data_IF_188976671093
#
_entry.id   IF_188976671093
#
_cell.length_a   1.000
_cell.length_b   1.000
_cell.length_c   1.000
_cell.angle_alpha   90.00
_cell.angle_beta   90.00
_cell.angle_gamma   90.00
#
_symmetry.space_group_name_H-M   'P 1'
#
loop_
_entity.id
_entity.type
_entity.pdbx_description
1 polymer ?
#
# COMPACT_ATOMS: atom_id res chain seq x y z
N UNK A 1 12.46 -4.27 7.29
CA UNK A 1 12.31 -3.23 6.22
C UNK A 1 11.33 -2.04 7.50
N UNK A 2 11.23 -1.20 7.48
CA UNK A 2 10.28 -0.08 8.35
C UNK A 2 9.30 0.63 7.18
N UNK A 3 8.28 0.26 7.93
CA UNK A 3 7.09 0.68 7.56
C UNK A 3 6.77 2.19 7.32
N UNK A 4 5.95 2.88 6.33
CA UNK A 4 6.23 4.40 5.89
C UNK A 4 4.63 4.56 5.83
N UNK A 5 4.26 5.36 7.25
CA UNK A 5 2.87 5.86 7.37
C UNK A 5 2.99 7.66 7.63
N UNK A 6 1.96 7.76 6.91
CA UNK A 6 1.21 9.11 7.45
C UNK A 6 2.10 10.26 8.29
N UNK A 7 1.46 9.44 9.60
CA UNK A 7 2.17 9.81 10.89
C UNK A 7 3.59 9.90 11.02
N UNK A 8 4.80 9.15 10.19
CA UNK A 8 6.01 8.98 10.23
C UNK A 8 6.10 10.16 9.29
N UNK A 9 5.81 10.69 8.03
CA UNK A 9 5.60 11.38 7.32
C UNK A 9 5.73 13.07 7.94
N UNK A 10 4.85 12.75 8.49
CA UNK A 10 4.80 13.86 9.69
C UNK A 10 5.74 14.68 10.71
N UNK A 11 6.36 13.41 11.26
CA UNK A 11 7.01 13.67 12.51
C UNK A 11 8.72 13.66 11.81
N UNK A 12 8.95 13.35 10.70
CA UNK A 12 9.93 13.15 10.38
C UNK A 12 10.37 14.18 9.63
N UNK A 13 9.47 14.45 8.63
CA UNK A 13 9.50 15.67 7.48
C UNK A 13 9.20 17.46 7.80
N UNK A 14 8.31 17.28 9.40
CA UNK A 14 7.53 18.19 9.58
C UNK A 14 6.55 18.83 8.50
N UNK A 15 6.08 18.22 8.00
CA UNK A 15 5.01 18.33 7.03
C UNK A 15 3.84 18.31 7.49
N UNK A 16 2.85 19.07 6.78
CA UNK A 16 1.22 18.83 7.38
C UNK A 16 0.52 17.48 7.14
N UNK A 17 -0.29 17.37 7.86
CA UNK A 17 -1.06 15.79 7.93
C UNK A 17 -1.39 16.04 6.55
N UNK A 18 -2.00 16.82 6.13
CA UNK A 18 -2.91 16.82 4.49
C UNK A 18 -2.03 16.54 3.81
N UNK A 19 -1.06 16.92 3.51
CA UNK A 19 0.53 16.96 2.50
C UNK A 19 0.60 15.42 2.42
N UNK A 20 1.05 15.44 3.79
CA UNK A 20 1.31 13.70 3.68
C UNK A 20 0.58 12.85 3.70
N UNK A 21 -0.56 12.69 3.67
CA UNK A 21 -1.77 12.02 3.32
C UNK A 21 -1.76 12.22 1.70
N UNK A 22 -2.27 13.15 1.11
CA UNK A 22 -1.98 13.12 -0.48
C UNK A 22 -1.30 12.73 -0.57
N UNK A 23 0.41 12.74 -0.30
CA UNK A 23 1.88 12.07 -0.92
C UNK A 23 0.94 10.03 -0.89
N UNK A 24 0.85 9.87 0.13
CA UNK A 24 0.86 8.37 -0.09
C UNK A 24 -0.73 8.00 -0.42
N UNK A 25 -1.44 8.76 -0.60
CA UNK A 25 -2.82 8.91 -1.48
C UNK A 25 -1.85 8.68 -3.12
N UNK A 26 -1.43 9.43 -3.44
CA UNK A 26 -1.07 9.80 -5.17
C UNK A 26 -0.16 8.86 -4.87
N UNK A 27 1.15 8.58 -4.35
CA UNK A 27 2.11 7.92 -4.81
C UNK A 27 1.44 6.02 -4.74
N UNK A 28 0.56 5.60 -3.35
CA UNK A 28 0.16 4.35 -3.89
C UNK A 28 -0.88 4.49 -5.13
N UNK A 29 -1.50 5.07 -5.43
CA UNK A 29 -2.37 5.13 -6.73
C UNK A 29 -1.46 5.06 -8.39
N UNK A 30 -0.37 5.33 -7.97
CA UNK A 30 0.87 5.73 -9.59
C UNK A 30 1.36 4.32 -9.21
N UNK A 31 1.98 3.84 -8.29
CA UNK A 31 2.61 2.64 -7.99
C UNK A 31 1.82 1.49 -8.37
N UNK A 32 0.39 1.26 -8.08
CA UNK A 32 -0.79 0.41 -8.72
C UNK A 32 -1.26 0.57 -9.77
N UNK A 33 -0.19 2.04 -11.00
CA UNK A 33 -0.76 1.68 -12.13
C UNK A 33 0.42 1.10 -13.04
N UNK A 34 -0.14 0.73 -14.70
CA UNK A 34 0.62 0.21 -15.33
C UNK A 34 0.87 -1.48 -14.98
N UNK A 35 2.29 -2.08 -15.89
CA UNK A 35 2.16 -3.30 -15.46
C UNK A 35 2.48 -4.19 -14.25
N UNK A 36 2.42 -3.54 -13.31
CA UNK A 36 2.57 -4.11 -12.16
C UNK A 36 1.43 -4.03 -11.27
N UNK A 37 0.46 -2.93 -11.70
CA UNK A 37 -0.70 -2.50 -11.04
C UNK A 37 -1.93 -3.55 -11.76
N UNK A 38 -1.47 -4.07 -13.03
CA UNK A 38 -2.26 -5.25 -13.57
C UNK A 38 -1.54 -6.49 -12.96
N UNK A 39 -0.68 -6.79 -12.86
CA UNK A 39 0.20 -8.15 -12.38
C UNK A 39 -0.58 -8.33 -10.81
N UNK A 40 -0.71 -7.21 -10.22
CA UNK A 40 -0.92 -7.39 -8.71
C UNK A 40 -2.89 -7.64 -8.75
N UNK A 41 -3.26 -6.99 -9.61
CA UNK A 41 -4.76 -7.29 -9.87
C UNK A 41 -4.98 -8.62 -10.18
N UNK A 42 -4.76 -9.04 -11.17
CA UNK A 42 -4.29 -10.65 -11.38
C UNK A 42 -4.85 -11.74 -10.50
N UNK A 43 -3.32 -11.63 -9.76
CA UNK A 43 -3.05 -11.86 -8.04
C UNK A 43 -3.97 -11.91 -7.18
N UNK A 44 -4.48 -10.33 -6.84
CA UNK A 44 -6.19 -10.44 -6.31
C UNK A 44 -7.03 -11.56 -6.73
N UNK A 45 -7.25 -11.26 -7.99
CA UNK A 45 -8.27 -12.14 -9.10
C UNK A 45 -8.46 -13.54 -8.48
N UNK A 46 -6.99 -13.62 -8.41
CA UNK A 46 -6.65 -15.08 -8.09
C UNK A 46 -6.64 -16.11 -6.98
N UNK A 47 -6.40 -14.40 -5.59
CA UNK A 47 -7.00 -15.20 -4.40
C UNK A 47 -8.21 -14.86 -4.00
N UNK A 48 -8.88 -14.03 -4.93
CA UNK A 48 -10.67 -14.17 -4.30
C UNK A 48 -11.19 -15.69 -5.36
N UNK A 49 -10.53 -16.07 -6.61
CA UNK A 49 -11.34 -16.94 -7.68
C UNK A 49 -10.88 -18.13 -6.02
N UNK A 50 -9.63 -18.25 -5.76
CA UNK A 50 -9.32 -19.27 -4.46
C UNK A 50 -10.67 -19.10 -3.44
N UNK A 51 -10.63 -18.32 -2.86
CA UNK A 51 -11.74 -18.02 -1.63
C UNK A 51 -13.12 -18.10 -2.19
N UNK A 52 -13.20 -17.73 -3.29
CA UNK A 52 -14.94 -18.28 -3.45
C UNK A 52 -15.24 -19.75 -4.35
N UNK A 53 -13.82 -20.32 -5.02
CA UNK A 53 -14.36 -21.28 -5.44
C UNK A 53 -13.51 -22.63 -5.17
N UNK A 54 -11.99 -22.09 -5.47
CA UNK A 54 -10.69 -22.60 -4.95
C UNK A 54 -10.96 -24.22 -3.91
N UNK A 55 -11.53 -23.64 -2.72
CA UNK A 55 -11.27 -24.45 -1.66
C UNK A 55 -12.70 -25.13 -1.49
N UNK A 56 -13.88 -25.14 -2.10
CA UNK A 56 -15.16 -25.75 -2.19
C UNK A 56 -14.61 -26.80 -3.42
N UNK A 57 -14.04 -26.37 -4.36
CA UNK A 57 -13.93 -27.85 -5.22
C UNK A 57 -12.95 -29.00 -5.53
N UNK A 58 -11.83 -28.50 -4.52
CA UNK A 58 -10.69 -28.75 -4.78
C UNK A 58 -10.89 -30.06 -3.17
N UNK A 59 -11.74 -29.27 -2.56
CA UNK A 59 -11.67 -29.96 -0.98
C UNK A 59 -13.14 -30.04 -0.28
N UNK A 60 -14.31 -30.75 -1.30
CA UNK A 60 -15.68 -30.48 -0.91
C UNK A 60 -16.28 -31.66 0.34
N UNK A 61 -15.09 -32.43 0.73
CA UNK A 61 -15.48 -33.30 2.27
C UNK A 61 -14.84 -32.80 3.05
N UNK A 62 -14.49 -31.84 3.21
CA UNK A 62 -13.22 -30.63 4.48
C UNK A 62 -14.82 -29.56 4.74
N UNK A 63 -15.05 -29.85 6.44
CA UNK A 63 -16.16 -28.89 6.52
C UNK A 63 -15.69 -28.30 8.09
N UNK A 64 -16.33 -26.87 8.68
CA UNK A 64 -15.98 -26.76 9.68
C UNK A 64 -14.19 -25.53 9.59
N UNK A 65 -13.29 -26.11 10.40
CA UNK A 65 -12.28 -25.22 10.87
C UNK A 65 -11.21 -25.35 10.00
N UNK A 66 -10.96 -26.81 9.39
CA UNK A 66 -10.17 -27.01 8.46
C UNK A 66 -10.53 -26.25 6.94
N UNK A 67 -11.65 -26.39 6.86
CA UNK A 67 -11.80 -25.30 5.61
C UNK A 67 -11.88 -24.11 5.64
N UNK A 68 -11.74 -23.31 6.80
CA UNK A 68 -11.35 -22.00 7.22
C UNK A 68 -9.94 -21.83 7.04
N UNK A 69 -8.65 -23.46 7.00
CA UNK A 69 -7.85 -23.32 7.19
C UNK A 69 -7.06 -23.25 5.83
N UNK A 70 -8.00 -24.11 4.68
CA UNK A 70 -8.03 -23.96 3.64
C UNK A 70 -8.09 -22.58 2.73
N UNK A 71 -8.89 -21.90 3.01
CA UNK A 71 -9.52 -20.57 2.55
C UNK A 71 -8.44 -19.38 3.19
N UNK A 72 -7.49 -19.25 4.01
CA UNK A 72 -6.85 -18.62 4.76
C UNK A 72 -5.82 -18.09 3.60
N UNK A 73 -5.40 -19.05 3.09
CA UNK A 73 -4.38 -18.42 1.90
C UNK A 73 -4.58 -17.61 1.08
N UNK A 74 -5.94 -17.41 0.55
CA UNK A 74 -6.45 -16.74 -0.56
C UNK A 74 -6.33 -15.24 0.15
N UNK A 75 -6.98 -15.28 1.34
CA UNK A 75 -7.20 -13.94 2.11
C UNK A 75 -5.67 -13.48 2.26
N UNK A 76 -4.73 -14.49 2.73
CA UNK A 76 -3.64 -13.99 2.82
C UNK A 76 -2.54 -13.08 1.57
N UNK A 77 -2.94 -14.04 0.70
CA UNK A 77 -2.73 -13.31 -0.69
C UNK A 77 -3.19 -11.91 -0.80
N UNK A 78 -4.58 -11.80 -0.88
CA UNK A 78 -5.43 -10.41 -0.68
C UNK A 78 -4.99 -9.06 0.15
N UNK A 79 -4.43 -10.00 1.37
CA UNK A 79 -3.72 -8.58 2.31
C UNK A 79 -2.45 -8.68 1.74
N UNK A 80 -1.56 -9.53 1.18
CA UNK A 80 -0.02 -8.98 0.18
C UNK A 80 -0.54 -8.03 -0.67
N UNK A 81 -1.21 -8.42 -1.41
CA UNK A 81 -1.31 -7.59 -2.99
C UNK A 81 -1.63 -6.10 -2.51
N UNK A 82 -2.70 -5.98 -1.25
CA UNK A 82 -2.80 -4.59 -1.30
C UNK A 82 -1.45 -3.72 -0.40
N UNK A 83 -0.75 -4.66 0.22
CA UNK A 83 0.40 -3.97 1.09
C UNK A 83 1.38 -3.37 0.06
N UNK A 84 2.07 -4.45 -0.96
CA UNK A 84 2.48 -4.39 -1.96
C UNK A 84 2.88 -2.70 -2.79
N UNK A 85 1.75 -2.18 -3.36
CA UNK A 85 2.41 -0.54 -3.85
C UNK A 85 3.12 0.45 -2.83
N UNK A 86 2.06 -0.15 -1.17
CA UNK A 86 2.75 0.93 -0.15
C UNK A 86 4.14 0.56 -0.38
N UNK A 87 4.87 -0.94 -0.15
CA UNK A 87 5.93 -1.06 -0.16
C UNK A 87 7.21 -0.23 -1.05
N UNK A 88 5.80 -0.34 -2.52
CA UNK A 88 6.99 -0.08 -3.92
C UNK A 88 6.91 1.37 -3.81
N UNK A 89 5.92 2.10 -3.67
CA UNK A 89 5.52 3.89 -3.71
C UNK A 89 6.92 4.49 -2.42
N UNK A 90 7.11 3.93 -1.62
CA UNK A 90 8.35 3.99 -0.17
C UNK A 90 9.22 5.22 -0.45
N UNK A 91 10.01 4.85 -1.56
CA UNK A 91 11.22 5.66 -1.90
C UNK A 91 10.77 7.10 -2.64
N UNK A 92 9.66 6.77 -3.14
CA UNK A 92 8.73 7.95 -3.70
C UNK A 92 8.19 8.89 -2.65
N UNK A 93 7.77 7.94 -2.02
CA UNK A 93 6.98 8.67 -1.17
C UNK A 93 8.12 10.03 -0.01
N UNK A 94 9.30 9.44 0.17
CA UNK A 94 10.44 9.78 0.72
C UNK A 94 10.94 10.73 -0.13
N UNK A 95 11.33 10.87 -1.10
CA UNK A 95 11.90 12.04 -2.08
C UNK A 95 10.82 13.01 -1.85
N UNK A 96 9.63 12.38 -2.46
CA UNK A 96 8.59 14.14 -2.20
C UNK A 96 8.72 14.87 -1.14
N UNK A 97 8.61 14.24 0.05
CA UNK A 97 8.34 14.39 1.18
C UNK A 97 10.26 15.15 1.90
N UNK A 98 10.84 15.17 1.20
CA UNK A 98 12.60 15.57 1.48
C UNK A 98 12.22 16.52 0.81
N UNK A 99 11.83 16.77 -0.43
CA UNK A 99 11.10 18.47 -1.29
C UNK A 99 9.82 18.84 -0.81
N UNK A 100 9.15 18.70 -0.09
CA UNK A 100 8.58 19.50 0.32
C UNK A 100 9.00 20.26 2.15
N UNK A 101 9.91 19.41 2.70
CA UNK A 101 10.24 20.02 3.65
C UNK A 101 12.16 21.15 3.39
N UNK A 102 12.18 20.48 2.15
CA UNK A 102 13.17 21.67 1.80
C UNK A 102 12.71 23.21 1.56
N UNK A 103 11.33 22.94 0.69
CA UNK A 103 10.81 24.16 0.57
C UNK A 103 10.11 25.30 1.89
N UNK A 104 9.57 24.30 2.73
CA UNK A 104 9.31 24.68 3.87
C UNK A 104 10.05 25.83 4.39
N UNK A 105 11.23 24.85 4.91
CA UNK A 105 12.69 26.16 5.40
C UNK A 105 13.36 27.20 4.97
N UNK A 106 13.01 26.96 3.11
CA UNK A 106 13.01 28.28 2.24
C UNK A 106 12.20 29.08 2.40
N UNK A 107 11.09 28.66 2.76
CA UNK A 107 9.87 30.14 2.79
C UNK A 107 9.66 30.98 4.08
N UNK A 108 10.39 30.24 4.97
CA UNK A 108 10.49 31.30 6.74
C UNK A 108 11.88 32.00 6.38
N UNK A 109 12.36 31.85 5.24
CA UNK A 109 13.92 32.89 4.81
C UNK A 109 14.06 33.77 3.66
N UNK A 110 12.96 33.63 3.05
CA UNK A 110 12.44 35.56 2.56
C UNK A 110 11.99 36.38 3.52
N UNK A 111 12.92 37.46 3.61
CA UNK A 111 12.67 38.72 4.40
C UNK A 111 11.55 39.42 2.99
N UNK A 112 10.85 39.45 3.83
CA UNK A 112 9.12 40.17 2.98
C UNK A 112 10.01 41.86 2.68
N UNK A 113 10.56 42.11 1.81
CA UNK A 113 11.19 43.22 1.03
C UNK A 113 9.22 43.55 0.89
#
# INVERSE_FOLDING_TARGET
>A
MRWFTTRRLVRTYGIRWTEAERIVREECLRSGRGRTGLVLSLIHLTGLGWLLFGAHWLFPSVQGWMRMGIESPGLLVSMIVMLVPRLLARDAMRARAEALAATGDRSEQLPLR
#
